data_IF_662420830740
#
_entry.id   IF_662420830740
#
_cell.length_a   1.000
_cell.length_b   1.000
_cell.length_c   1.000
_cell.angle_alpha   90.00
_cell.angle_beta   90.00
_cell.angle_gamma   90.00
#
_symmetry.space_group_name_H-M   'P 1'
#
loop_
_entity.id
_entity.type
_entity.pdbx_description
1 polymer ?
#
# COMPACT_ATOMS: atom_id res chain seq x y z
N UNK A 1 37.98 -27.29 25.73
CA UNK A 1 37.31 -28.69 25.37
C UNK A 1 35.79 -28.31 26.23
N UNK A 2 35.23 -27.80 24.88
CA UNK A 2 33.38 -27.39 25.25
C UNK A 2 32.84 -28.69 25.06
N UNK A 3 32.26 -28.90 26.15
CA UNK A 3 31.47 -30.18 26.30
C UNK A 3 30.23 -30.10 25.43
N UNK A 4 30.03 -30.07 24.21
CA UNK A 4 28.58 -29.90 23.85
C UNK A 4 28.39 -30.92 24.49
N UNK A 5 27.25 -30.65 25.39
CA UNK A 5 25.91 -31.65 25.60
C UNK A 5 24.86 -31.46 24.59
N UNK A 6 24.95 -32.51 23.76
CA UNK A 6 24.11 -32.89 23.09
C UNK A 6 22.30 -32.62 23.35
N UNK A 7 22.24 -32.86 24.85
CA UNK A 7 20.94 -32.71 24.92
C UNK A 7 20.92 -30.98 25.46
N UNK A 8 21.67 -30.01 25.62
CA UNK A 8 21.55 -28.92 25.16
C UNK A 8 21.34 -28.10 24.26
N UNK A 9 21.55 -28.61 23.46
CA UNK A 9 21.63 -28.08 22.07
C UNK A 9 20.12 -28.66 21.31
N UNK A 10 20.14 -29.68 21.80
CA UNK A 10 18.52 -30.52 21.38
C UNK A 10 17.09 -29.65 21.98
N UNK A 11 17.42 -28.78 23.63
CA UNK A 11 16.78 -28.39 24.27
C UNK A 11 16.91 -26.90 23.75
N UNK A 12 17.68 -26.30 22.77
CA UNK A 12 17.43 -25.21 22.48
C UNK A 12 16.68 -25.43 20.93
N UNK A 13 17.25 -26.32 20.47
CA UNK A 13 16.45 -26.62 19.11
C UNK A 13 14.52 -27.06 18.89
N UNK A 14 14.61 -27.98 20.28
CA UNK A 14 13.31 -28.24 20.90
C UNK A 14 12.13 -26.69 21.47
N UNK A 15 12.99 -25.33 21.46
CA UNK A 15 12.29 -24.69 21.88
C UNK A 15 11.21 -24.06 20.93
N UNK A 16 10.05 -24.40 21.19
CA UNK A 16 8.88 -24.22 20.49
C UNK A 16 9.27 -22.18 20.24
N UNK A 17 9.57 -22.09 19.04
CA UNK A 17 9.47 -20.75 19.14
C UNK A 17 8.25 -19.97 19.27
N UNK A 18 8.31 -19.48 20.72
CA UNK A 18 6.75 -19.07 21.54
C UNK A 18 6.57 -18.10 20.69
N UNK A 19 5.60 -18.28 20.00
CA UNK A 19 4.66 -16.80 19.10
C UNK A 19 4.62 -15.71 20.15
N UNK A 20 5.45 -14.57 20.53
CA UNK A 20 5.64 -14.04 21.92
C UNK A 20 5.15 -12.70 21.70
N UNK A 21 4.23 -12.11 20.84
CA UNK A 21 3.80 -11.33 20.18
C UNK A 21 2.29 -10.94 20.37
N UNK A 22 1.62 -10.30 20.92
CA UNK A 22 0.36 -9.82 20.12
C UNK A 22 0.17 -9.55 19.10
N UNK A 23 -0.95 -9.71 18.44
CA UNK A 23 -1.10 -10.17 17.01
C UNK A 23 -0.87 -9.07 16.51
N UNK A 24 -1.84 -8.23 17.02
CA UNK A 24 -1.58 -6.43 16.83
C UNK A 24 -0.37 -6.03 17.02
N UNK A 25 0.75 -6.41 17.91
CA UNK A 25 2.29 -5.67 17.88
C UNK A 25 3.01 -6.64 16.48
N UNK A 26 3.03 -7.70 16.43
CA UNK A 26 3.06 -8.01 15.13
C UNK A 26 2.91 -8.00 13.84
N UNK A 27 1.52 -7.16 13.86
CA UNK A 27 0.55 -6.73 12.17
C UNK A 27 1.93 -4.75 12.62
N UNK A 28 1.39 -4.54 14.02
CA UNK A 28 1.94 -3.51 13.85
C UNK A 28 4.13 -3.07 13.37
N UNK A 29 4.37 -4.25 13.74
CA UNK A 29 5.72 -4.29 13.61
C UNK A 29 5.95 -4.13 11.76
N UNK A 30 5.36 -5.23 11.25
CA UNK A 30 5.96 -5.48 9.85
C UNK A 30 4.88 -3.91 9.19
N UNK A 31 3.95 -3.40 9.71
CA UNK A 31 3.54 -2.28 8.96
C UNK A 31 4.85 -1.24 9.15
N UNK A 32 5.27 -0.89 10.24
CA UNK A 32 6.53 -0.03 10.32
C UNK A 32 7.65 -0.45 9.58
N UNK A 33 8.27 -1.76 9.83
CA UNK A 33 9.39 -2.06 8.61
C UNK A 33 9.30 -1.50 7.36
N UNK A 34 7.68 -1.82 6.76
CA UNK A 34 7.43 -1.45 5.20
C UNK A 34 7.05 -0.28 5.19
N UNK A 35 6.72 0.60 5.97
CA UNK A 35 6.96 1.99 6.49
C UNK A 35 8.14 2.59 6.12
N UNK A 36 8.90 2.41 6.70
CA UNK A 36 10.43 2.71 6.76
C UNK A 36 10.87 2.60 5.17
N UNK A 37 10.44 1.04 4.53
CA UNK A 37 11.20 1.10 3.37
C UNK A 37 10.45 1.92 2.16
N UNK A 38 9.28 2.11 2.57
CA UNK A 38 8.48 2.90 1.62
C UNK A 38 9.17 4.78 1.47
N UNK A 39 9.48 5.41 2.91
CA UNK A 39 9.95 6.27 3.11
C UNK A 39 11.76 6.33 2.74
N UNK A 40 12.13 5.61 2.39
CA UNK A 40 13.83 5.26 1.40
C UNK A 40 13.82 5.01 0.20
N UNK A 41 13.14 4.61 -0.29
CA UNK A 41 12.62 4.74 -1.63
C UNK A 41 12.32 6.25 -2.02
N UNK A 42 12.85 7.48 -2.33
CA UNK A 42 12.55 8.70 -2.48
C UNK A 42 12.22 8.85 -4.00
N UNK A 43 13.07 8.68 -4.66
CA UNK A 43 13.21 8.51 -6.10
C UNK A 43 12.02 7.90 -6.73
N UNK A 44 11.39 6.58 -6.34
CA UNK A 44 10.40 5.86 -7.03
C UNK A 44 9.26 6.67 -6.77
N UNK A 45 9.17 7.10 -5.35
CA UNK A 45 7.84 8.42 -4.79
C UNK A 45 7.84 9.68 -5.82
N UNK A 46 9.23 10.00 -5.56
CA UNK A 46 9.18 11.35 -6.33
C UNK A 46 8.69 11.36 -7.64
N UNK A 47 8.89 10.18 -8.99
CA UNK A 47 8.54 9.83 -10.02
C UNK A 47 6.90 9.84 -10.11
N UNK A 48 6.44 8.84 -9.20
CA UNK A 48 4.90 8.69 -9.40
C UNK A 48 4.28 10.21 -8.40
N UNK A 49 4.86 10.63 -7.83
CA UNK A 49 4.10 12.49 -7.76
C UNK A 49 4.05 12.98 -8.47
N UNK A 50 5.15 13.10 -9.34
CA UNK A 50 4.88 13.88 -10.87
C UNK A 50 4.85 13.50 -11.91
N UNK A 51 4.21 12.00 -11.77
CA UNK A 51 2.60 12.03 -12.78
C UNK A 51 1.95 12.25 -12.96
N UNK A 52 1.15 12.80 -11.37
CA UNK A 52 0.12 12.72 -11.00
C UNK A 52 -0.62 14.50 -11.71
N UNK A 53 0.21 15.46 -11.62
CA UNK A 53 -0.21 16.85 -12.59
C UNK A 53 -0.31 16.44 -13.92
N UNK A 54 -0.21 15.09 -14.02
CA UNK A 54 -0.02 15.36 -15.56
C UNK A 54 -1.50 14.20 -15.94
N UNK A 55 -1.37 13.63 -14.58
CA UNK A 55 -2.64 13.02 -15.21
C UNK A 55 -3.76 13.73 -14.70
N UNK A 56 -3.86 14.93 -13.93
CA UNK A 56 -5.05 15.57 -13.59
C UNK A 56 -5.32 16.48 -14.15
N UNK A 57 -4.42 17.09 -15.26
CA UNK A 57 -4.32 18.14 -16.15
C UNK A 57 -5.24 17.81 -16.95
N UNK A 58 -4.95 16.74 -17.84
CA UNK A 58 -5.41 15.54 -18.98
C UNK A 58 -7.21 15.69 -17.87
N UNK A 59 -7.58 15.40 -17.21
CA UNK A 59 -9.18 15.51 -16.95
C UNK A 59 -9.45 16.71 -16.86
N UNK A 60 -8.55 18.01 -16.19
CA UNK A 60 -8.97 19.40 -16.23
C UNK A 60 -8.94 19.47 -18.07
N UNK A 61 -8.05 18.89 -18.83
CA UNK A 61 -8.80 19.75 -20.02
C UNK A 61 -9.49 18.81 -20.65
N UNK A 62 -9.95 17.81 -20.32
CA UNK A 62 -11.22 17.17 -20.63
C UNK A 62 -12.21 17.78 -20.19
N UNK A 63 -12.33 18.56 -18.95
CA UNK A 63 -13.55 18.90 -18.49
C UNK A 63 -13.85 20.08 -19.37
N UNK A 64 -12.57 20.49 -20.01
CA UNK A 64 -12.79 22.07 -20.82
C UNK A 64 -13.43 21.74 -22.17
N UNK A 65 -13.61 20.48 -22.75
CA UNK A 65 -14.28 19.86 -23.87
C UNK A 65 -15.30 19.63 -23.33
N UNK A 66 -15.95 19.30 -22.21
CA UNK A 66 -17.50 18.85 -22.02
C UNK A 66 -18.00 19.96 -21.58
N UNK A 67 -19.99 20.02 -22.79
CA UNK A 67 -20.28 21.25 -22.66
C UNK A 67 -21.08 20.82 -21.27
N UNK A 68 -21.36 22.29 -20.56
CA UNK A 68 -21.69 22.59 -18.95
C UNK A 68 -22.84 22.16 -18.81
N UNK A 69 -24.00 22.44 -19.61
CA UNK A 69 -25.26 22.31 -18.86
C UNK A 69 -26.09 21.12 -18.83
N UNK A 70 -25.46 19.91 -19.31
CA UNK A 70 -25.65 18.78 -19.23
C UNK A 70 -25.49 18.01 -17.91
N UNK A 71 -24.40 18.65 -17.19
CA UNK A 71 -24.36 17.79 -15.63
C UNK A 71 -24.82 18.05 -15.03
N UNK A 72 -25.40 19.28 -15.01
CA UNK A 72 -26.01 19.78 -13.49
C UNK A 72 -27.55 18.88 -13.71
N UNK A 73 -28.11 19.45 -15.09
CA UNK A 73 -29.31 18.47 -15.31
C UNK A 73 -28.94 17.17 -14.74
N UNK A 74 -28.32 16.18 -15.09
CA UNK A 74 -27.87 15.09 -14.67
C UNK A 74 -27.55 14.29 -13.20
N UNK A 75 -27.74 15.65 -12.55
CA UNK A 75 -27.93 15.69 -11.04
C UNK A 75 -26.14 15.48 -10.50
N UNK A 76 -25.45 15.68 -11.38
CA UNK A 76 -23.40 15.37 -11.26
C UNK A 76 -23.10 16.61 -10.53
N UNK A 77 -23.44 16.80 -9.36
CA UNK A 77 -22.81 18.50 -9.10
C UNK A 77 -22.69 19.34 -9.34
N UNK A 78 -21.93 20.45 -9.18
CA UNK A 78 -21.86 21.68 -10.03
C UNK A 78 -20.85 22.12 -10.99
N UNK A 79 -19.95 20.80 -10.96
CA UNK A 79 -18.55 20.94 -11.57
C UNK A 79 -18.16 19.86 -11.63
N UNK A 80 -17.67 19.50 -12.96
CA UNK A 80 -17.47 17.85 -13.58
C UNK A 80 -16.11 17.46 -13.57
N UNK A 81 -14.78 18.86 -12.83
CA UNK A 81 -13.77 18.42 -12.74
C UNK A 81 -14.10 17.97 -11.07
N UNK A 82 -14.66 17.95 -10.33
CA UNK A 82 -14.64 17.48 -8.71
C UNK A 82 -14.82 15.82 -9.06
N UNK A 83 -15.91 15.91 -10.04
CA UNK A 83 -16.55 14.48 -9.91
C UNK A 83 -15.60 13.67 -10.13
N UNK A 84 -15.14 13.98 -11.75
CA UNK A 84 -13.94 13.17 -12.20
C UNK A 84 -12.34 13.20 -11.60
N UNK A 85 -12.05 14.02 -10.84
CA UNK A 85 -11.08 14.06 -9.83
C UNK A 85 -11.31 12.89 -8.77
N UNK A 86 -12.25 12.73 -7.89
CA UNK A 86 -12.85 12.24 -7.20
C UNK A 86 -12.82 10.24 -7.35
N UNK A 87 -13.27 10.50 -8.85
CA UNK A 87 -13.33 9.01 -9.38
C UNK A 87 -12.08 8.76 -9.59
N UNK A 88 -11.17 9.93 -10.26
CA UNK A 88 -9.74 8.76 -10.77
C UNK A 88 -8.95 8.86 -9.35
N UNK A 89 -8.95 9.42 -8.97
CA UNK A 89 -8.35 8.75 -7.23
C UNK A 89 -8.42 7.75 -6.52
N UNK A 90 -9.81 7.71 -6.33
CA UNK A 90 -10.82 6.46 -6.00
C UNK A 90 -10.48 5.39 -6.65
N UNK A 91 -10.47 5.40 -8.04
CA UNK A 91 -9.70 4.39 -8.96
C UNK A 91 -8.31 3.92 -8.52
N UNK A 92 -7.37 4.81 -8.32
CA UNK A 92 -6.20 4.72 -8.35
C UNK A 92 -5.59 4.43 -7.02
N UNK A 93 -6.56 4.50 -5.72
CA UNK A 93 -6.50 4.29 -4.48
C UNK A 93 -6.62 2.81 -4.37
N UNK A 94 -8.10 2.57 -5.04
CA UNK A 94 -8.40 0.84 -4.72
C UNK A 94 -7.34 0.02 -5.94
N UNK A 95 -6.89 0.27 -7.17
CA UNK A 95 -5.80 -0.28 -7.89
C UNK A 95 -4.45 -0.36 -7.62
N UNK A 96 -3.94 0.21 -6.69
CA UNK A 96 -2.76 0.54 -5.98
C UNK A 96 -2.77 -0.39 -4.79
N UNK A 97 -3.52 -0.67 -4.27
CA UNK A 97 -4.19 -1.34 -3.00
C UNK A 97 -4.38 -2.70 -3.25
N UNK A 98 -4.84 -3.25 -4.37
CA UNK A 98 -4.72 -4.44 -4.64
C UNK A 98 -3.66 -5.21 -5.47
N UNK A 99 -3.51 -4.20 -6.63
CA UNK A 99 -2.16 -4.79 -7.46
C UNK A 99 -0.88 -4.69 -6.51
N UNK A 100 -0.62 -4.42 -5.63
CA UNK A 100 0.40 -4.03 -4.26
C UNK A 100 0.33 -5.55 -3.43
N UNK A 101 -1.13 -5.76 -3.02
CA UNK A 101 -0.89 -7.10 -2.05
C UNK A 101 -0.82 -7.96 -3.10
N UNK A 102 -1.43 -8.43 -4.16
CA UNK A 102 -1.14 -9.28 -5.11
C UNK A 102 0.20 -9.68 -5.51
N UNK A 103 1.22 -8.65 -5.98
CA UNK A 103 2.26 -8.88 -6.49
C UNK A 103 2.66 -9.34 -4.77
N UNK A 104 3.20 -8.53 -3.63
CA UNK A 104 3.50 -9.21 -2.50
C UNK A 104 3.57 -10.76 -1.93
N UNK A 105 2.13 -10.87 -2.43
CA UNK A 105 2.06 -12.50 -2.34
C UNK A 105 2.49 -13.59 -3.46
N UNK A 106 2.24 -12.98 -4.99
CA UNK A 106 2.81 -14.08 -5.66
C UNK A 106 4.68 -13.71 -5.86
N UNK A 107 5.19 -13.04 -5.60
CA UNK A 107 6.56 -12.74 -5.58
C UNK A 107 7.14 -13.81 -3.89
N UNK A 108 6.36 -13.95 -3.09
CA UNK A 108 6.69 -14.99 -2.02
C UNK A 108 6.69 -16.45 -2.33
N UNK A 109 5.58 -16.57 -3.10
CA UNK A 109 5.09 -17.78 -4.25
C UNK A 109 6.17 -18.08 -4.68
N UNK A 110 6.61 -17.07 -5.68
CA UNK A 110 7.36 -17.54 -7.06
C UNK A 110 8.89 -18.08 -6.16
N UNK A 111 9.45 -17.24 -5.06
CA UNK A 111 11.17 -17.18 -4.51
C UNK A 111 10.97 -18.48 -3.76
N UNK A 112 9.71 -19.13 -2.90
CA UNK A 112 9.38 -19.94 -2.58
C UNK A 112 9.88 -20.00 -0.98
N UNK A 113 9.70 -18.85 -0.62
CA UNK A 113 9.61 -17.78 0.73
C UNK A 113 8.64 -18.36 1.68
N UNK A 114 7.29 -18.16 1.09
CA UNK A 114 6.59 -18.49 1.72
C UNK A 114 6.37 -19.13 2.93
N UNK A 115 6.81 -20.59 2.76
CA UNK A 115 7.33 -21.50 3.53
C UNK A 115 8.09 -21.30 4.60
N UNK A 116 9.10 -20.18 4.57
CA UNK A 116 9.96 -19.71 5.65
C UNK A 116 9.81 -18.69 6.24
N UNK A 117 8.39 -18.04 5.56
CA UNK A 117 7.64 -17.08 6.36
C UNK A 117 6.31 -17.75 6.98
N UNK A 118 6.05 -18.65 6.73
CA UNK A 118 5.26 -19.34 7.61
C UNK A 118 5.43 -20.19 8.94
N UNK A 119 7.16 -20.71 8.53
CA UNK A 119 7.60 -20.99 9.61
C UNK A 119 8.33 -19.90 10.68
N UNK A 120 8.52 -18.88 10.50
CA UNK A 120 8.63 -17.77 11.17
C UNK A 120 7.84 -17.55 12.11
N UNK A 121 8.28 -17.06 13.32
CA UNK A 121 7.38 -16.55 14.74
C UNK A 121 6.63 -15.77 14.16
N UNK A 122 6.16 -15.23 13.44
CA UNK A 122 5.01 -14.40 12.81
C UNK A 122 4.05 -15.02 12.65
N UNK A 123 2.79 -14.70 13.10
CA UNK A 123 1.33 -14.86 12.34
C UNK A 123 1.23 -14.52 11.44
N UNK A 124 1.05 -15.79 10.40
CA UNK A 124 -0.07 -15.29 8.49
C UNK A 124 -0.71 -14.33 8.49
N UNK A 125 -1.64 -13.84 9.36
CA UNK A 125 -2.72 -13.48 9.45
C UNK A 125 -2.08 -11.45 9.58
N UNK A 126 -1.02 -11.52 10.36
CA UNK A 126 -0.27 -10.57 11.08
C UNK A 126 0.20 -10.05 10.04
N UNK A 127 1.14 -10.27 9.28
CA UNK A 127 1.68 -10.62 8.22
C UNK A 127 1.29 -9.75 7.06
N UNK A 128 -0.16 -10.53 6.74
CA UNK A 128 -0.76 -10.28 5.22
C UNK A 128 -1.36 -8.67 6.02
N UNK A 129 -2.16 -8.57 6.91
CA UNK A 129 -2.64 -7.41 7.23
C UNK A 129 -1.49 -6.32 7.39
N UNK A 130 -0.46 -6.61 7.73
CA UNK A 130 0.74 -5.80 7.60
C UNK A 130 1.55 -5.28 6.35
N UNK A 131 1.36 -5.91 5.72
CA UNK A 131 1.17 -5.84 4.29
C UNK A 131 0.28 -5.03 3.49
N UNK A 132 -0.64 -5.53 3.52
CA UNK A 132 -2.06 -4.60 3.04
C UNK A 132 -2.17 -3.38 3.87
N UNK A 133 -1.88 -3.33 4.77
CA UNK A 133 -1.39 -1.46 5.28
C UNK A 133 -0.59 -1.40 4.72
N UNK A 134 0.73 -1.08 4.24
CA UNK A 134 1.63 -0.16 3.43
C UNK A 134 0.51 -0.29 1.90
N UNK A 135 -0.09 -1.35 1.00
CA UNK A 135 -0.62 -0.98 -0.10
C UNK A 135 -1.64 0.44 0.00
N UNK A 136 -2.29 0.31 1.41
CA UNK A 136 -3.27 1.54 1.77
C UNK A 136 -2.99 3.05 2.00
N UNK A 137 -1.92 3.23 2.61
CA UNK A 137 -0.81 3.94 2.89
C UNK A 137 -0.52 4.59 1.71
N UNK A 138 0.24 3.73 0.90
CA UNK A 138 0.77 4.45 -0.28
C UNK A 138 -0.48 4.68 -1.46
N UNK A 139 -1.10 4.27 -1.20
CA UNK A 139 -2.58 4.27 -2.26
C UNK A 139 -2.94 5.53 -1.53
N UNK A 140 -3.43 5.97 -0.45
CA UNK A 140 -3.73 6.91 0.65
C UNK A 140 -3.20 8.16 0.43
N UNK A 141 -1.86 8.25 0.30
CA UNK A 141 -0.75 9.05 -0.04
C UNK A 141 -0.93 9.71 -1.18
N UNK A 142 -1.15 9.21 -2.41
CA UNK A 142 -1.27 9.19 -4.01
C UNK A 142 -2.76 9.78 -4.05
N UNK A 143 -4.38 9.33 -3.06
CA UNK A 143 -5.17 9.70 -3.08
C UNK A 143 -5.06 11.29 -2.92
N UNK A 144 -4.59 11.88 -1.67
CA UNK A 144 -4.71 12.34 -0.79
C UNK A 144 -3.85 14.11 -1.85
N UNK A 145 -2.50 13.02 -2.17
CA UNK A 145 -1.61 14.20 -3.39
C UNK A 145 -2.21 14.55 -4.42
N UNK A 146 -3.06 13.49 -4.96
CA UNK A 146 -3.86 13.83 -6.36
C UNK A 146 -5.05 15.09 -6.01
N UNK A 147 -5.88 14.72 -4.95
CA UNK A 147 -6.70 15.68 -4.99
C UNK A 147 -6.17 17.01 -4.32
N UNK A 148 -5.35 17.02 -3.36
CA UNK A 148 -4.62 18.49 -3.18
C UNK A 148 -3.78 19.02 -4.44
N UNK A 149 -3.21 18.58 -5.27
CA UNK A 149 -2.73 19.09 -7.00
C UNK A 149 -4.21 19.67 -7.54
N UNK A 150 -5.29 18.82 -7.51
CA UNK A 150 -6.73 19.38 -8.08
C UNK A 150 -6.99 20.37 -7.95
N UNK A 151 -7.15 20.53 -6.76
CA UNK A 151 -7.58 21.79 -5.55
C UNK A 151 -6.12 23.09 -6.01
N UNK A 152 -5.71 22.61 -5.47
CA UNK A 152 -4.26 24.00 -6.25
C UNK A 152 -4.40 24.52 -7.44
N UNK A 153 -4.26 23.62 -8.11
CA UNK A 153 -3.86 23.76 -9.68
C UNK A 153 -5.49 24.54 -10.45
N UNK A 154 -6.31 23.78 -10.43
CA UNK A 154 -7.67 23.80 -11.37
C UNK A 154 -8.74 24.28 -10.49
N UNK A 155 -8.72 24.01 -8.97
CA UNK A 155 -9.71 24.43 -8.35
C UNK A 155 -10.35 26.06 -7.96
#
# INVERSE_FOLDING_TARGET
MISTDAEGILATIKSPYRKSGSWFGQAWGVFWANAKVLFSYRTWLATELLGMPISVAIYFFTSMLVVKPSLADAGYGTDYLSFALIGVSMTNFVWVTIVRLSHTIQHEVEDGTLEVVLSSPTRMSAYLVGQSLRGLLLGGIFFVATMFVGVTFFG
#
